data_IF_240027367830
#
_entry.id   IF_240027367830
#
_cell.length_a   1.000
_cell.length_b   1.000
_cell.length_c   1.000
_cell.angle_alpha   90.00
_cell.angle_beta   90.00
_cell.angle_gamma   90.00
#
_symmetry.space_group_name_H-M   'P 1'
#
loop_
_entity.id
_entity.type
_entity.pdbx_description
1 polymer ?
#
# COMPACT_ATOMS: atom_id res chain seq x y z
N UNK A 1 1.79 4.96 13.26
CA UNK A 1 0.61 4.15 13.26
C UNK A 1 -0.43 4.47 14.41
N UNK A 2 -2.33 4.13 13.56
CA UNK A 2 -3.10 4.74 14.16
C UNK A 2 -3.48 3.70 15.29
N UNK A 3 -4.98 3.06 15.86
CA UNK A 3 -5.51 2.08 16.15
C UNK A 3 -6.54 2.35 14.75
N UNK A 4 -6.99 0.97 14.31
CA UNK A 4 -7.86 0.77 13.17
C UNK A 4 -9.23 1.49 13.43
N UNK A 5 -9.74 1.79 14.41
CA UNK A 5 -11.35 2.59 14.91
C UNK A 5 -10.85 3.84 14.82
N UNK A 6 -9.56 3.92 14.77
CA UNK A 6 -9.11 5.79 14.62
C UNK A 6 -9.03 6.31 13.37
N UNK A 7 -8.24 5.31 12.42
CA UNK A 7 -8.49 5.83 10.71
C UNK A 7 -9.16 6.45 10.15
N UNK A 8 -9.27 7.88 10.34
CA UNK A 8 -10.24 8.85 9.82
C UNK A 8 -9.50 9.67 8.45
N UNK A 9 -10.19 10.26 7.80
CA UNK A 9 -9.88 11.36 6.57
C UNK A 9 -10.79 12.21 6.25
N UNK A 10 -10.37 13.26 5.72
CA UNK A 10 -11.64 14.24 5.31
C UNK A 10 -12.71 14.14 4.39
N UNK A 11 -13.89 14.76 4.84
CA UNK A 11 -15.11 13.88 4.02
C UNK A 11 -15.07 14.31 2.38
N UNK A 12 -13.89 15.42 1.89
CA UNK A 12 -13.91 15.41 0.74
C UNK A 12 -12.46 15.06 0.28
N UNK A 13 -11.95 13.88 0.99
CA UNK A 13 -10.56 13.09 0.58
C UNK A 13 -11.07 12.64 -0.92
N UNK A 14 -9.82 13.39 -1.89
CA UNK A 14 -10.08 13.03 -3.10
C UNK A 14 -10.06 11.50 -3.61
N UNK A 15 -9.57 10.17 -2.64
CA UNK A 15 -9.90 9.15 -2.69
C UNK A 15 -10.83 8.84 -2.79
N UNK A 16 -11.80 9.04 -2.28
CA UNK A 16 -13.35 9.07 -2.25
C UNK A 16 -14.38 9.22 -2.77
N UNK A 17 -14.28 9.99 -3.49
CA UNK A 17 -14.84 10.83 -4.68
C UNK A 17 -14.51 10.44 -5.94
N UNK A 18 -13.20 10.01 -6.05
CA UNK A 18 -12.86 9.59 -7.48
C UNK A 18 -11.31 8.46 -7.24
N UNK A 19 -11.24 8.00 -6.62
CA UNK A 19 -10.75 6.68 -6.89
C UNK A 19 -9.51 6.77 -6.91
N UNK A 20 -8.87 7.84 -6.36
CA UNK A 20 -7.18 8.15 -6.69
C UNK A 20 -6.15 7.34 -5.18
N UNK A 21 -6.45 6.10 -4.86
CA UNK A 21 -6.11 4.89 -4.12
C UNK A 21 -5.01 4.10 -4.99
N UNK A 22 -4.16 3.85 -4.08
CA UNK A 22 -3.32 2.70 -4.46
C UNK A 22 -3.20 1.60 -3.38
N UNK A 23 -2.74 0.44 -3.73
CA UNK A 23 -3.12 -0.71 -2.19
C UNK A 23 -1.62 -2.35 -3.20
N UNK A 24 -1.36 -2.33 -2.41
CA UNK A 24 -0.40 -3.92 -2.50
C UNK A 24 -0.71 -5.15 -1.64
N UNK A 25 -0.97 -6.02 -1.95
CA UNK A 25 -0.89 -7.16 -1.71
C UNK A 25 0.02 -7.95 -1.39
N UNK A 26 0.97 -8.59 -0.48
CA UNK A 26 1.96 -9.56 0.13
C UNK A 26 1.56 -9.80 1.31
N UNK A 27 2.40 -10.98 1.14
CA UNK A 27 2.37 -11.92 2.31
C UNK A 27 3.65 -12.64 3.33
N UNK A 28 4.02 -11.99 4.27
CA UNK A 28 4.88 -12.87 4.75
C UNK A 28 4.73 -14.31 5.33
N UNK A 29 5.53 -15.10 5.28
CA UNK A 29 5.66 -16.59 5.62
C UNK A 29 6.65 -16.63 6.56
N UNK A 30 6.39 -18.33 7.93
CA UNK A 30 7.45 -18.31 8.38
C UNK A 30 8.56 -19.64 7.92
N UNK A 31 9.98 -18.91 8.00
CA UNK A 31 10.61 -19.87 6.98
C UNK A 31 11.78 -20.16 8.09
N UNK A 32 12.67 -21.47 8.13
CA UNK A 32 13.63 -21.53 8.98
C UNK A 32 14.74 -20.87 9.43
N UNK A 33 15.12 -19.53 8.45
CA UNK A 33 15.89 -18.55 8.47
C UNK A 33 15.23 -17.25 9.26
N UNK A 34 13.75 -17.04 9.78
CA UNK A 34 13.24 -16.07 9.84
C UNK A 34 11.95 -16.06 8.64
N UNK A 35 11.08 -15.17 9.07
CA UNK A 35 10.05 -14.41 8.26
C UNK A 35 10.33 -14.19 6.75
N UNK A 36 9.76 -14.43 5.81
CA UNK A 36 10.36 -14.00 4.28
C UNK A 36 9.13 -13.80 3.38
N UNK A 37 9.37 -12.35 2.64
CA UNK A 37 8.05 -11.77 1.65
C UNK A 37 8.50 -12.55 0.46
N UNK A 38 7.59 -13.31 0.15
CA UNK A 38 8.03 -14.04 -1.51
C UNK A 38 7.69 -12.46 -2.62
N UNK A 39 9.05 -12.72 -3.38
CA UNK A 39 8.95 -11.43 -4.20
C UNK A 39 8.42 -9.82 -3.89
N UNK A 40 9.28 -9.55 -2.62
CA UNK A 40 9.26 -8.38 -1.77
C UNK A 40 9.41 -7.13 -2.98
N UNK A 41 10.63 -7.51 -3.92
CA UNK A 41 10.90 -6.25 -4.93
C UNK A 41 9.95 -5.49 -5.77
N UNK A 42 9.64 -7.22 -6.40
CA UNK A 42 8.36 -6.91 -7.74
C UNK A 42 7.18 -6.20 -7.49
N UNK A 43 6.33 -6.43 -5.83
CA UNK A 43 5.48 -6.20 -5.02
C UNK A 43 5.89 -4.47 -4.96
N UNK A 44 7.05 -3.90 -4.62
CA UNK A 44 7.11 -2.80 -4.48
C UNK A 44 7.30 -1.63 -5.89
N UNK A 45 7.93 -2.50 -6.68
CA UNK A 45 8.50 -1.73 -7.98
C UNK A 45 6.78 -1.40 -8.54
N UNK A 46 5.39 -2.47 -8.56
CA UNK A 46 4.26 -2.12 -9.38
C UNK A 46 3.48 -1.12 -7.89
N UNK A 47 3.93 -1.31 -7.07
CA UNK A 47 3.24 -0.07 -6.09
C UNK A 47 3.47 1.42 -6.90
N UNK A 48 5.02 1.35 -6.50
CA UNK A 48 5.51 2.81 -7.16
C UNK A 48 5.21 3.12 -8.74
N UNK A 49 4.93 2.69 -9.42
CA UNK A 49 4.40 2.48 -10.82
C UNK A 49 3.57 2.60 -11.19
N UNK A 50 2.48 2.77 -9.82
CA UNK A 50 1.00 2.45 -9.93
C UNK A 50 1.05 4.09 -8.97
N UNK A 51 1.87 4.10 -8.20
CA UNK A 51 1.27 5.72 -7.68
C UNK A 51 2.06 6.79 -8.87
N UNK A 52 2.77 6.08 -9.56
CA UNK A 52 3.61 7.06 -10.40
C UNK A 52 2.38 7.95 -11.88
N UNK A 53 1.57 6.52 -12.22
CA UNK A 53 0.60 6.57 -13.15
C UNK A 53 -0.98 7.32 -12.56
N UNK A 54 -0.86 7.94 -11.18
CA UNK A 54 -1.61 9.13 -10.87
C UNK A 54 -0.68 10.34 -9.93
N UNK A 55 0.27 10.47 -10.59
CA UNK A 55 1.31 11.84 -9.91
C UNK A 55 1.24 11.53 -8.65
N UNK A 56 1.44 10.96 -8.00
CA UNK A 56 1.60 10.74 -6.72
C UNK A 56 3.16 11.12 -5.93
N UNK A 57 3.40 12.12 -5.46
CA UNK A 57 4.58 12.40 -4.74
C UNK A 57 5.23 11.12 -3.64
N UNK A 58 6.19 10.73 -3.69
CA UNK A 58 6.47 9.37 -2.69
C UNK A 58 8.00 9.74 -3.06
#
# INVERSE_FOLDING_TARGET
>A
MVPWSQANVHVMTHALHYGSSIFEGMRAYSTPNGPAIFRLGVHLRRLWESCAIYRMEI
#
